data_IF_996263992611
#
_entry.id   IF_996263992611
#
_cell.length_a   1.000
_cell.length_b   1.000
_cell.length_c   1.000
_cell.angle_alpha   90.00
_cell.angle_beta   90.00
_cell.angle_gamma   90.00
#
_symmetry.space_group_name_H-M   'P 1'
#
loop_
_entity.id
_entity.type
_entity.pdbx_description
1 polymer ?
#
# COMPACT_ATOMS: atom_id res chain seq x y z
N UNK A 1 26.72 -45.04 -38.08
CA UNK A 1 26.61 -44.43 -36.50
C UNK A 1 26.17 -42.64 -37.38
N UNK A 2 26.72 -42.16 -38.29
CA UNK A 2 26.42 -40.79 -38.25
C UNK A 2 24.70 -40.52 -38.97
N UNK A 3 24.49 -41.28 -39.38
CA UNK A 3 23.45 -41.17 -39.78
C UNK A 3 21.65 -41.72 -39.39
N UNK A 4 22.21 -42.51 -38.35
CA UNK A 4 21.34 -43.00 -37.15
C UNK A 4 21.40 -42.19 -36.22
N UNK A 5 22.17 -40.97 -35.65
CA UNK A 5 22.24 -39.97 -34.80
C UNK A 5 20.94 -39.08 -35.56
N UNK A 6 21.19 -39.00 -36.60
CA UNK A 6 20.62 -37.37 -37.24
C UNK A 6 19.16 -37.81 -37.20
N UNK A 7 18.38 -39.42 -37.77
CA UNK A 7 17.37 -39.47 -37.84
C UNK A 7 16.68 -39.88 -35.94
N UNK A 8 17.22 -40.56 -35.07
CA UNK A 8 16.85 -39.86 -33.79
C UNK A 8 16.66 -38.17 -33.46
N UNK A 9 17.52 -37.73 -33.64
CA UNK A 9 17.61 -36.34 -33.56
C UNK A 9 16.21 -35.39 -34.19
N UNK A 10 16.46 -36.27 -35.62
CA UNK A 10 14.92 -35.51 -36.28
C UNK A 10 13.73 -36.05 -35.64
N UNK A 11 13.50 -37.51 -35.25
CA UNK A 11 12.02 -37.68 -34.77
C UNK A 11 12.08 -37.06 -33.40
N UNK A 12 13.06 -37.33 -32.80
CA UNK A 12 13.06 -35.86 -31.38
C UNK A 12 12.73 -35.27 -31.65
N UNK A 13 13.09 -34.17 -32.75
CA UNK A 13 12.79 -32.48 -32.97
C UNK A 13 11.21 -32.82 -33.46
N UNK A 14 10.69 -33.74 -33.74
CA UNK A 14 9.42 -33.92 -34.35
C UNK A 14 8.47 -34.17 -33.13
N UNK A 15 9.16 -35.12 -32.44
CA UNK A 15 8.10 -35.52 -31.13
C UNK A 15 7.89 -34.14 -29.82
N UNK A 16 9.23 -33.40 -29.65
CA UNK A 16 9.61 -32.06 -28.94
C UNK A 16 8.10 -31.08 -29.85
N UNK A 17 8.22 -30.70 -30.98
CA UNK A 17 7.40 -29.96 -31.67
C UNK A 17 5.71 -29.97 -31.53
N UNK A 18 5.47 -31.46 -31.96
CA UNK A 18 4.27 -32.47 -31.73
C UNK A 18 3.51 -31.99 -30.04
N UNK A 19 4.59 -32.60 -28.96
CA UNK A 19 4.11 -32.30 -27.44
C UNK A 19 3.66 -30.49 -27.49
N UNK A 20 5.12 -29.75 -27.92
CA UNK A 20 4.53 -28.11 -27.47
C UNK A 20 3.37 -27.64 -28.27
N UNK A 21 2.98 -28.05 -29.44
CA UNK A 21 1.50 -28.26 -30.02
C UNK A 21 0.38 -28.51 -28.93
N UNK A 22 0.94 -29.73 -29.03
CA UNK A 22 -0.33 -30.43 -27.85
C UNK A 22 -0.74 -29.62 -26.18
N UNK A 23 0.76 -29.01 -25.39
CA UNK A 23 0.67 -28.54 -24.92
C UNK A 23 -0.23 -26.84 -24.60
N UNK A 24 0.31 -25.95 -25.93
CA UNK A 24 -0.36 -24.46 -25.95
C UNK A 24 -2.06 -25.25 -26.53
N UNK A 25 -2.48 -26.66 -27.47
CA UNK A 25 -3.81 -26.87 -27.76
C UNK A 25 -4.81 -27.22 -26.33
N UNK A 26 -3.96 -27.83 -25.32
CA UNK A 26 -4.87 -27.74 -24.43
C UNK A 26 -4.89 -26.64 -23.30
N UNK A 27 -4.03 -25.79 -23.61
CA UNK A 27 -4.50 -24.35 -22.74
C UNK A 27 -5.35 -23.55 -23.64
N UNK A 28 -5.81 -23.53 -24.52
CA UNK A 28 -5.96 -22.74 -25.90
C UNK A 28 -7.51 -23.45 -25.59
N UNK A 29 -7.99 -24.67 -25.43
CA UNK A 29 -9.15 -25.40 -25.65
C UNK A 29 -9.74 -24.85 -24.47
N UNK A 30 -9.35 -25.25 -23.13
CA UNK A 30 -9.75 -25.03 -21.66
C UNK A 30 -10.57 -23.60 -21.69
N UNK A 31 -9.79 -22.59 -22.61
CA UNK A 31 -10.47 -21.05 -22.24
C UNK A 31 -11.64 -21.33 -23.22
N UNK A 32 -11.39 -21.56 -24.46
CA UNK A 32 -12.41 -21.92 -25.33
C UNK A 32 -13.83 -22.84 -25.02
N UNK A 33 -13.67 -23.80 -24.07
CA UNK A 33 -14.59 -24.81 -23.74
C UNK A 33 -15.18 -23.82 -22.39
N UNK A 34 -14.70 -23.15 -21.68
CA UNK A 34 -15.25 -22.34 -20.50
C UNK A 34 -16.21 -21.13 -20.97
N UNK A 35 -15.75 -20.65 -22.69
CA UNK A 35 -16.27 -19.53 -22.92
C UNK A 35 -17.42 -20.30 -23.40
N UNK A 36 -17.58 -21.63 -24.20
CA UNK A 36 -18.35 -21.79 -24.65
C UNK A 36 -19.19 -22.33 -24.27
N UNK A 37 -19.34 -22.89 -22.68
CA UNK A 37 -20.16 -23.53 -21.59
C UNK A 37 -21.22 -22.11 -21.05
N UNK A 38 -20.08 -21.04 -20.79
CA UNK A 38 -20.99 -19.75 -20.37
C UNK A 38 -21.75 -19.37 -21.85
N UNK A 39 -21.10 -19.34 -23.32
CA UNK A 39 -22.45 -18.30 -24.07
C UNK A 39 -23.64 -20.16 -24.41
N UNK A 40 -23.64 -21.38 -24.10
CA UNK A 40 -24.74 -22.09 -24.21
C UNK A 40 -25.37 -21.74 -23.01
N UNK A 41 -24.72 -21.86 -21.49
CA UNK A 41 -25.47 -20.78 -20.84
C UNK A 41 -26.20 -20.00 -20.31
N UNK A 42 -25.62 -19.14 -20.99
CA UNK A 42 -26.45 -17.16 -20.72
C UNK A 42 -27.27 -17.40 -22.02
N UNK A 43 -26.98 -17.79 -23.22
CA UNK A 43 -27.98 -17.96 -24.44
C UNK A 43 -28.97 -18.98 -24.89
N UNK A 44 -28.62 -19.72 -23.16
CA UNK A 44 -29.89 -21.13 -23.49
C UNK A 44 -29.80 -21.42 -24.48
N UNK A 45 -28.82 -22.06 -25.52
CA UNK A 45 -28.59 -22.57 -26.86
C UNK A 45 -28.69 -24.09 -26.08
N UNK A 46 -28.93 -24.41 -25.06
CA UNK A 46 -29.06 -25.88 -25.00
C UNK A 46 -30.27 -26.49 -25.27
N UNK A 47 -31.15 -25.60 -25.27
CA UNK A 47 -33.07 -25.37 -25.47
C UNK A 47 -33.22 -25.81 -27.20
N UNK A 48 -32.41 -25.34 -27.55
CA UNK A 48 -32.34 -25.32 -29.64
C UNK A 48 -32.03 -26.83 -29.93
N UNK A 49 -31.12 -27.07 -28.75
CA UNK A 49 -30.33 -28.89 -28.82
C UNK A 49 -31.64 -29.66 -28.28
N UNK A 50 -32.53 -29.29 -27.37
CA UNK A 50 -33.53 -30.13 -27.04
C UNK A 50 -33.52 -30.55 -25.60
N UNK A 51 -32.86 -30.02 -24.81
CA UNK A 51 -31.88 -30.18 -23.52
C UNK A 51 -33.19 -29.15 -22.02
N UNK A 52 -33.68 -29.41 -21.60
CA UNK A 52 -34.28 -28.45 -20.42
C UNK A 52 -33.83 -27.98 -19.78
N UNK A 53 -32.65 -27.67 -19.17
CA UNK A 53 -31.96 -27.30 -18.39
C UNK A 53 -30.21 -27.46 -19.09
N UNK A 54 -29.24 -26.35 -18.36
CA UNK A 54 -27.89 -26.47 -19.06
C UNK A 54 -27.28 -27.59 -18.31
N UNK A 55 -27.74 -28.06 -16.96
CA UNK A 55 -27.26 -28.90 -16.69
C UNK A 55 -26.91 -30.27 -16.78
N UNK A 56 -28.43 -30.96 -17.60
CA UNK A 56 -28.97 -32.21 -18.33
C UNK A 56 -28.21 -32.01 -19.85
N UNK A 57 -27.48 -30.86 -20.02
CA UNK A 57 -26.94 -30.45 -21.58
C UNK A 57 -25.36 -30.79 -20.94
N UNK A 58 -25.47 -30.41 -20.09
CA UNK A 58 -23.56 -30.54 -19.31
C UNK A 58 -23.81 -32.22 -19.35
N UNK A 59 -24.52 -32.49 -18.38
CA UNK A 59 -24.84 -34.41 -17.88
C UNK A 59 -24.71 -35.10 -18.94
N UNK A 60 -25.07 -34.68 -20.00
CA UNK A 60 -25.30 -35.75 -21.53
C UNK A 60 -23.96 -35.60 -22.17
N UNK A 61 -23.71 -34.64 -23.00
CA UNK A 61 -22.78 -34.21 -24.15
C UNK A 61 -21.40 -34.44 -23.42
N UNK A 62 -21.42 -34.20 -21.89
CA UNK A 62 -19.76 -33.83 -21.57
C UNK A 62 -19.56 -34.89 -20.22
N UNK A 63 -20.49 -35.33 -19.79
CA UNK A 63 -20.31 -36.66 -18.52
C UNK A 63 -20.15 -35.48 -17.49
N UNK A 64 -20.47 -34.04 -16.99
CA UNK A 64 -20.01 -33.33 -16.20
C UNK A 64 -21.38 -33.22 -15.06
N UNK A 65 -20.65 -33.34 -13.76
CA UNK A 65 -21.64 -32.73 -13.04
C UNK A 65 -21.71 -31.13 -13.36
N UNK A 66 -23.48 -31.01 -12.53
CA UNK A 66 -23.67 -29.54 -12.53
C UNK A 66 -22.17 -28.83 -11.52
N UNK A 67 -22.02 -28.79 -10.72
CA UNK A 67 -20.49 -28.38 -9.97
C UNK A 67 -19.42 -28.14 -10.80
N UNK A 68 -19.02 -28.99 -11.76
CA UNK A 68 -17.88 -28.89 -12.80
C UNK A 68 -18.21 -28.06 -13.68
N UNK A 69 -19.19 -27.85 -14.24
CA UNK A 69 -20.02 -27.11 -15.60
C UNK A 69 -20.30 -25.81 -14.94
N UNK A 70 -20.98 -25.29 -13.79
CA UNK A 70 -20.20 -24.09 -13.32
C UNK A 70 -19.24 -23.55 -13.26
N UNK A 71 -18.36 -24.54 -12.46
CA UNK A 71 -16.81 -24.53 -11.57
C UNK A 71 -15.70 -23.86 -13.20
N UNK A 72 -16.18 -24.03 -14.71
CA UNK A 72 -15.56 -23.54 -15.64
C UNK A 72 -15.79 -22.38 -16.26
N UNK A 73 -17.30 -22.27 -15.42
CA UNK A 73 -17.66 -20.91 -16.20
C UNK A 73 -17.19 -19.88 -15.05
N UNK A 74 -17.55 -20.02 -13.82
CA UNK A 74 -16.82 -19.19 -13.06
C UNK A 74 -15.36 -18.82 -13.09
N UNK A 75 -14.40 -19.94 -14.10
CA UNK A 75 -13.11 -19.28 -14.31
C UNK A 75 -12.92 -18.35 -15.20
N UNK A 76 -13.89 -17.98 -16.11
CA UNK A 76 -14.17 -17.32 -16.96
C UNK A 76 -15.02 -15.73 -17.07
N UNK A 77 -15.64 -15.81 -15.63
CA UNK A 77 -16.50 -14.81 -15.36
C UNK A 77 -15.56 -14.02 -13.78
N UNK A 78 -14.81 -14.76 -13.20
CA UNK A 78 -13.96 -14.29 -12.21
C UNK A 78 -11.85 -13.88 -12.39
N UNK A 79 -11.75 -14.55 -13.12
CA UNK A 79 -10.47 -14.16 -13.25
C UNK A 79 -10.03 -13.50 -14.37
N UNK A 80 -9.18 -12.09 -13.76
CA UNK A 80 -8.61 -11.11 -14.48
C UNK A 80 -8.67 -10.84 -15.43
N UNK A 81 -8.60 -9.94 -16.78
CA UNK A 81 -7.66 -10.63 -17.87
C UNK A 81 -6.61 -10.27 -18.01
N UNK A 82 -6.26 -9.42 -16.79
CA UNK A 82 -5.11 -9.16 -16.81
C UNK A 82 -3.90 -10.41 -16.42
N UNK A 83 -4.75 -11.13 -15.78
CA UNK A 83 -4.38 -12.61 -15.04
C UNK A 83 -4.61 -13.19 -16.07
N UNK A 84 -5.42 -13.58 -16.85
CA UNK A 84 -5.57 -14.34 -17.34
C UNK A 84 -3.91 -15.32 -18.61
N UNK A 85 -3.19 -14.37 -18.93
CA UNK A 85 -1.76 -14.08 -19.29
C UNK A 85 -1.06 -15.43 -18.57
N UNK A 86 -0.85 -14.22 -17.51
CA UNK A 86 -0.42 -15.31 -16.16
C UNK A 86 -0.95 -16.64 -15.57
N UNK A 87 -2.02 -16.76 -16.12
CA UNK A 87 -2.96 -18.02 -15.50
C UNK A 87 -3.11 -19.27 -16.37
N UNK A 88 -2.66 -18.65 -18.11
CA UNK A 88 -3.25 -19.91 -18.77
C UNK A 88 -2.42 -21.09 -18.93
N UNK A 89 -1.38 -21.18 -18.25
CA UNK A 89 -0.67 -22.75 -18.07
C UNK A 89 -1.32 -23.08 -16.41
N UNK A 90 -1.97 -22.75 -15.91
CA UNK A 90 -2.72 -23.06 -14.62
C UNK A 90 -3.74 -24.51 -15.17
N UNK A 91 -4.30 -25.69 -14.06
CA UNK A 91 -5.17 -26.70 -14.35
C UNK A 91 -5.63 -25.66 -13.65
N UNK A 92 -7.52 -26.72 -14.38
CA UNK A 92 -8.68 -26.19 -13.70
C UNK A 92 -8.95 -25.81 -12.29
N UNK A 93 -8.55 -26.46 -11.33
CA UNK A 93 -8.70 -26.19 -9.93
C UNK A 93 -8.11 -25.17 -9.71
N UNK A 94 -6.83 -25.09 -10.23
CA UNK A 94 -6.35 -23.57 -9.48
C UNK A 94 -6.96 -22.52 -10.11
N UNK A 95 -7.48 -22.64 -11.07
CA UNK A 95 -7.96 -20.94 -11.93
C UNK A 95 -9.26 -21.27 -10.89
N UNK A 96 -10.15 -21.89 -10.69
CA UNK A 96 -11.31 -22.22 -10.09
C UNK A 96 -10.82 -22.02 -8.77
N UNK A 97 -9.76 -21.63 -7.75
CA UNK A 97 -9.56 -21.41 -6.44
C UNK A 97 -9.39 -19.85 -6.13
N UNK A 98 -8.64 -19.36 -7.76
CA UNK A 98 -8.28 -17.94 -7.99
C UNK A 98 -9.54 -17.40 -8.47
N UNK A 99 -10.30 -18.11 -8.68
CA UNK A 99 -11.74 -17.45 -9.63
C UNK A 99 -12.80 -16.94 -8.59
N UNK A 100 -12.72 -17.55 -7.45
CA UNK A 100 -12.88 -17.73 -5.69
C UNK A 100 -12.51 -15.64 -5.16
N UNK A 101 -11.57 -15.68 -5.48
CA UNK A 101 -11.25 -14.45 -4.99
C UNK A 101 -11.44 -13.05 -5.25
N UNK A 102 -11.24 -12.15 -4.94
CA UNK A 102 -10.93 -10.75 -5.00
C UNK A 102 -10.02 -10.69 -6.36
N UNK A 103 -10.18 -9.83 -7.17
CA UNK A 103 -8.96 -9.51 -8.15
C UNK A 103 -7.62 -8.95 -7.33
N UNK A 104 -7.67 -8.07 -6.49
CA UNK A 104 -6.81 -7.78 -5.37
C UNK A 104 -6.26 -8.68 -4.73
N UNK A 105 -6.58 -9.69 -4.39
CA UNK A 105 -6.04 -11.11 -3.50
C UNK A 105 -5.90 -11.87 -4.32
N UNK A 106 -6.15 -12.21 -6.01
CA UNK A 106 -5.84 -12.43 -6.92
C UNK A 106 -4.32 -12.53 -7.00
N UNK A 107 -4.23 -11.06 -7.29
CA UNK A 107 -2.93 -10.33 -7.68
C UNK A 107 -1.49 -10.54 -6.65
N UNK A 108 -1.90 -10.85 -5.10
CA UNK A 108 -1.75 -10.70 -4.07
C UNK A 108 -1.30 -12.21 -4.02
N UNK A 109 -1.76 -13.31 -4.51
CA UNK A 109 -1.09 -14.52 -4.59
C UNK A 109 -0.70 -14.79 -5.48
N UNK A 110 -0.85 -14.59 -7.21
CA UNK A 110 0.24 -14.58 -8.23
C UNK A 110 1.23 -13.94 -8.15
N UNK A 111 1.77 -12.64 -7.40
CA UNK A 111 2.73 -11.87 -7.24
C UNK A 111 3.95 -12.43 -6.18
N UNK A 112 2.80 -12.58 -5.17
CA UNK A 112 3.95 -13.64 -3.74
C UNK A 112 4.41 -14.85 -4.45
N UNK A 113 3.87 -15.87 -5.23
CA UNK A 113 4.02 -16.91 -5.35
C UNK A 113 4.19 -17.31 -6.69
N UNK A 114 4.80 -18.40 -6.91
CA UNK A 114 4.92 -19.01 -8.16
C UNK A 114 3.54 -20.14 -8.11
N UNK A 115 2.37 -19.99 -8.88
CA UNK A 115 1.06 -20.29 -8.43
C UNK A 115 1.24 -22.56 -9.42
N UNK A 116 2.21 -21.59 -10.67
CA UNK A 116 2.65 -22.65 -11.86
C UNK A 116 3.25 -23.77 -11.22
N UNK A 117 3.88 -23.70 -9.96
CA UNK A 117 4.90 -24.57 -9.53
C UNK A 117 4.54 -25.19 -8.50
N UNK A 118 3.22 -24.65 -7.23
CA UNK A 118 2.85 -25.21 -6.39
C UNK A 118 1.65 -25.92 -6.61
N UNK A 119 1.04 -27.04 -6.02
CA UNK A 119 0.10 -28.17 -5.33
C UNK A 119 -0.79 -27.12 -5.51
N UNK A 120 -2.40 -27.97 -5.56
CA UNK A 120 -3.69 -26.56 -5.07
C UNK A 120 -3.88 -26.66 -3.96
N UNK A 121 -3.00 -27.92 -3.22
CA UNK A 121 -3.36 -27.96 -1.54
C UNK A 121 -2.74 -26.95 -1.20
N UNK A 122 -1.37 -26.53 -1.82
CA UNK A 122 -0.42 -25.54 -1.23
C UNK A 122 -1.26 -24.12 -1.81
N UNK A 123 -2.00 -23.81 -2.67
CA UNK A 123 -2.17 -23.12 -3.23
C UNK A 123 -4.30 -22.83 -2.03
N UNK A 124 -4.49 -23.83 -1.54
CA UNK A 124 -5.36 -23.51 -1.04
C UNK A 124 -5.43 -23.46 0.44
N UNK A 125 -3.85 -23.96 0.99
CA UNK A 125 -3.25 -23.28 2.17
C UNK A 125 -2.83 -21.70 1.97
N UNK A 126 -2.54 -21.05 0.83
CA UNK A 126 -1.61 -19.90 1.35
C UNK A 126 -2.92 -19.01 0.80
N UNK A 127 -4.21 -19.17 0.41
CA UNK A 127 -5.70 -18.47 0.13
C UNK A 127 -6.10 -18.18 1.14
N UNK A 128 -6.08 -19.74 2.64
CA UNK A 128 -6.71 -19.50 3.76
C UNK A 128 -5.53 -19.03 4.73
N UNK A 129 -4.55 -18.48 4.30
CA UNK A 129 -3.53 -17.68 4.99
C UNK A 129 -3.75 -16.48 5.24
N UNK A 130 -4.07 -15.78 3.64
CA UNK A 130 -4.16 -14.85 3.21
C UNK A 130 -5.36 -14.51 3.60
N UNK A 131 -6.88 -15.02 3.71
CA UNK A 131 -7.64 -14.58 4.29
C UNK A 131 -8.11 -14.14 6.17
N UNK A 132 -7.14 -15.52 6.37
CA UNK A 132 -6.87 -15.07 8.35
C UNK A 132 -6.75 -14.06 8.78
N UNK A 133 -5.11 -13.27 7.44
CA UNK A 133 -4.77 -12.06 7.62
C UNK A 133 -5.54 -10.81 6.95
N UNK A 134 -6.30 -10.90 6.18
CA UNK A 134 -7.15 -9.99 5.97
C UNK A 134 -8.63 -9.59 6.87
N UNK A 135 -8.81 -11.07 7.74
CA UNK A 135 -9.62 -11.02 8.81
C UNK A 135 -9.30 -10.57 9.83
N UNK A 136 -8.00 -10.41 10.44
CA UNK A 136 -7.04 -9.79 11.29
C UNK A 136 -7.14 -8.40 11.18
N UNK A 137 -6.25 -7.87 9.61
CA UNK A 137 -6.24 -6.50 9.32
C UNK A 137 -7.13 -5.24 9.52
N UNK A 138 -8.90 -6.32 9.29
CA UNK A 138 -10.27 -5.60 9.24
C UNK A 138 -10.30 -5.61 10.62
N UNK A 139 -9.86 -6.85 12.00
CA UNK A 139 -10.54 -6.27 13.18
C UNK A 139 -9.37 -4.90 13.29
N UNK A 140 -8.25 -4.95 13.28
CA UNK A 140 -7.15 -3.86 13.66
C UNK A 140 -7.67 -2.69 13.42
N UNK A 141 -8.38 -2.67 11.85
CA UNK A 141 -8.56 -1.56 11.57
C UNK A 141 -9.65 -0.91 11.99
N UNK A 142 -11.12 -1.73 12.44
CA UNK A 142 -12.27 -1.30 13.20
C UNK A 142 -11.85 -0.81 14.26
N UNK A 143 -10.56 -1.31 15.15
CA UNK A 143 -10.14 -0.93 16.62
C UNK A 143 -9.60 0.15 16.70
N UNK A 144 -8.98 0.41 15.30
CA UNK A 144 -8.16 1.98 15.35
C UNK A 144 -9.16 2.76 14.71
N UNK A 145 -10.53 2.67 14.73
CA UNK A 145 -11.05 3.89 13.93
C UNK A 145 -12.04 3.87 15.09
N UNK A 146 -12.18 3.21 15.96
CA UNK A 146 -12.76 3.27 17.55
C UNK A 146 -12.22 3.92 18.28
N UNK A 147 -10.44 3.71 18.57
CA UNK A 147 -9.67 4.50 19.49
C UNK A 147 -10.00 6.09 18.95
N UNK A 148 -9.72 6.25 17.49
CA UNK A 148 -9.65 7.60 16.61
C UNK A 148 -11.07 8.40 17.11
N UNK A 149 -12.03 8.13 16.97
CA UNK A 149 -13.51 8.04 17.47
C UNK A 149 -13.28 8.84 18.71
N UNK A 150 -12.62 8.00 19.96
CA UNK A 150 -12.40 7.97 21.70
C UNK A 150 -10.96 9.16 21.23
N UNK A 151 -10.19 9.64 21.00
CA UNK A 151 -8.94 10.50 20.83
C UNK A 151 -9.87 11.64 20.31
N UNK A 152 -10.53 11.29 19.39
CA UNK A 152 -11.88 12.67 18.66
C UNK A 152 -12.60 13.37 19.62
N UNK A 153 -13.06 12.76 20.88
CA UNK A 153 -13.87 13.24 22.00
C UNK A 153 -13.51 13.94 22.92
N UNK A 154 -12.06 13.31 22.78
CA UNK A 154 -11.23 13.84 24.06
C UNK A 154 -10.73 15.31 23.70
N UNK A 155 -10.09 15.18 21.93
CA UNK A 155 -9.78 16.31 21.87
C UNK A 155 -11.15 18.01 21.98
N UNK A 156 -12.41 17.17 21.59
CA UNK A 156 -13.62 18.32 21.48
C UNK A 156 -13.08 18.77 23.21
N UNK A 157 -13.18 18.06 24.00
CA UNK A 157 -13.31 18.26 25.61
C UNK A 157 -12.26 19.56 25.90
N UNK A 158 -11.14 18.69 25.37
CA UNK A 158 -10.03 19.69 25.52
C UNK A 158 -10.37 20.94 25.28
N UNK A 159 -10.31 21.21 24.24
CA UNK A 159 -11.35 22.47 23.24
C UNK A 159 -11.88 23.25 23.71
N UNK A 160 -13.15 22.40 24.56
CA UNK A 160 -14.28 23.39 25.27
C UNK A 160 -13.55 24.00 26.38
N UNK A 161 -12.71 23.19 26.99
CA UNK A 161 -12.01 23.87 28.34
C UNK A 161 -10.91 24.62 28.53
N UNK A 162 -10.10 24.31 26.96
CA UNK A 162 -9.70 25.79 27.09
C UNK A 162 -10.25 27.04 26.70
N UNK A 163 -11.41 26.93 25.82
CA UNK A 163 -11.56 28.10 25.36
C UNK A 163 -12.70 28.75 26.65
N UNK A 164 -13.18 27.89 27.75
CA UNK A 164 -13.65 28.49 28.87
C UNK A 164 -12.05 29.21 29.96
N UNK A 165 -11.56 28.50 29.69
CA UNK A 165 -10.22 29.09 30.16
C UNK A 165 -9.60 30.50 29.72
N UNK A 166 -9.89 30.54 28.53
CA UNK A 166 -9.23 31.85 27.66
C UNK A 166 -11.13 32.76 28.38
N UNK A 167 -12.05 32.63 27.70
CA UNK A 167 -13.19 33.28 28.33
C UNK A 167 -12.57 34.13 30.05
N UNK A 168 -12.61 33.05 30.80
CA UNK A 168 -12.41 33.55 32.05
C UNK A 168 -11.12 34.36 32.26
N UNK A 169 -9.76 33.92 31.39
CA UNK A 169 -9.22 35.01 31.77
C UNK A 169 -9.50 36.28 30.83
N UNK A 170 -10.34 36.61 30.27
CA UNK A 170 -10.87 37.54 29.64
C UNK A 170 -11.19 38.81 30.79
N UNK A 171 -12.24 37.59 31.20
CA UNK A 171 -13.20 38.03 32.46
C UNK A 171 -12.36 38.93 33.50
N UNK A 172 -11.23 38.35 33.81
CA UNK A 172 -10.05 38.49 35.07
C UNK A 172 -9.42 39.88 34.52
N UNK A 173 -8.99 39.72 33.24
CA UNK A 173 -8.12 40.72 32.80
C UNK A 173 -9.00 42.17 32.91
N UNK A 174 -10.57 42.29 32.57
CA UNK A 174 -11.26 42.87 32.59
C UNK A 174 -11.54 43.51 34.21
N UNK A 175 -11.65 42.64 34.89
CA UNK A 175 -11.67 43.47 36.86
C UNK A 175 -10.80 43.44 36.93
N UNK A 176 -9.12 43.15 36.63
CA UNK A 176 -8.24 44.07 37.35
C UNK A 176 -8.30 45.28 36.23
N UNK A 177 -8.79 45.53 35.54
CA UNK A 177 -8.48 47.21 34.90
C UNK A 177 -9.29 48.14 35.22
N UNK A 178 -10.95 47.30 35.84
CA UNK A 178 -12.11 48.37 36.50
C UNK A 178 -11.44 48.44 37.96
N UNK A 179 -10.75 47.49 38.84
CA UNK A 179 -10.15 47.87 39.70
C UNK A 179 -9.10 48.78 39.62
N UNK A 180 -7.89 48.59 39.01
CA UNK A 180 -7.24 49.87 38.63
C UNK A 180 -7.88 50.97 38.31
N UNK A 181 -9.27 51.27 37.68
CA UNK A 181 -9.78 52.50 37.18
C UNK A 181 -10.96 53.40 38.13
N UNK A 182 -10.68 52.63 39.30
CA UNK A 182 -11.89 53.16 40.61
C UNK A 182 -10.74 54.37 41.35
N UNK A 183 -12.02 55.48 41.30
CA UNK A 183 -11.11 56.70 42.09
C UNK A 183 -10.98 55.85 43.86
N UNK A 184 -9.42 56.83 44.17
CA UNK A 184 -9.48 56.10 45.64
C UNK A 184 -9.90 57.50 46.49
N UNK A 185 -11.14 57.31 47.07
CA UNK A 185 -11.71 58.63 47.53
C UNK A 185 -10.67 58.82 48.88
N UNK A 186 -9.57 59.63 48.42
CA UNK A 186 -8.43 60.08 49.58
C UNK A 186 -9.28 61.42 50.31
N UNK A 187 -10.01 61.56 51.17
CA UNK A 187 -10.50 62.56 51.84
C UNK A 187 -8.73 63.09 52.14
N UNK A 188 -8.12 64.22 51.78
CA UNK A 188 -6.71 65.07 52.26
C UNK A 188 -6.76 64.73 53.79
N UNK A 189 -6.42 63.86 53.83
CA UNK A 189 -5.03 63.85 54.69
C UNK A 189 -3.43 63.45 54.08
N UNK A 190 -2.73 64.58 54.72
CA UNK A 190 -1.11 63.78 53.84
C UNK A 190 -0.64 62.38 53.91
N UNK A 191 -0.38 61.89 53.16
CA UNK A 191 -0.11 60.25 53.47
C UNK A 191 1.16 60.02 54.63
N UNK A 192 0.71 59.32 55.56
CA UNK A 192 1.33 59.23 56.25
C UNK A 192 2.67 57.83 55.90
N UNK A 193 3.71 58.13 56.27
CA UNK A 193 4.79 56.60 56.03
C UNK A 193 4.11 55.58 55.79
N UNK A 194 3.29 54.84 56.48
CA UNK A 194 2.94 53.20 56.23
C UNK A 194 2.32 53.22 54.89
N UNK A 195 1.46 54.41 53.96
CA UNK A 195 1.12 54.25 53.18
C UNK A 195 1.86 54.35 52.16
N UNK A 196 3.07 54.99 52.31
CA UNK A 196 3.87 55.34 51.15
C UNK A 196 4.76 53.99 50.86
N UNK A 197 5.18 53.31 52.46
CA UNK A 197 5.63 51.86 52.48
C UNK A 197 4.91 50.57 52.08
N UNK A 198 3.37 50.69 51.90
CA UNK A 198 2.46 50.06 51.19
C UNK A 198 2.40 50.05 49.94
N UNK A 199 2.50 51.25 49.27
CA UNK A 199 2.41 51.85 47.70
C UNK A 199 3.98 50.69 47.23
N UNK A 200 4.65 51.14 47.65
CA UNK A 200 6.40 50.56 47.03
C UNK A 200 6.23 48.78 48.23
N UNK A 201 5.84 48.47 48.81
CA UNK A 201 5.48 46.66 48.75
C UNK A 201 4.76 46.92 47.87
N UNK A 202 3.83 47.26 47.80
CA UNK A 202 2.84 47.13 46.30
C UNK A 202 3.29 46.56 45.31
N UNK A 203 3.70 47.58 44.83
CA UNK A 203 5.13 48.14 43.14
C UNK A 203 6.15 46.79 43.51
N UNK A 204 6.53 46.80 44.39
CA UNK A 204 7.75 45.35 44.39
C UNK A 204 7.00 44.12 44.21
N UNK A 205 5.85 43.51 44.72
CA UNK A 205 5.37 42.63 44.86
C UNK A 205 4.82 42.18 43.27
N UNK A 206 4.20 43.61 42.61
CA UNK A 206 3.89 43.64 41.53
C UNK A 206 4.87 43.00 40.48
N UNK A 207 6.09 43.65 40.51
CA UNK A 207 7.36 43.58 39.72
C UNK A 207 8.37 42.11 40.01
N UNK A 208 7.81 41.60 41.02
CA UNK A 208 8.34 40.38 41.78
C UNK A 208 7.46 39.39 40.72
N UNK A 209 6.00 39.35 40.77
CA UNK A 209 5.13 38.43 40.36
C UNK A 209 5.35 38.79 38.62
N UNK A 210 5.40 40.07 38.11
CA UNK A 210 5.76 39.79 36.82
C UNK A 210 7.07 38.67 36.53
N UNK A 211 8.00 38.95 37.18
CA UNK A 211 9.31 37.87 36.93
C UNK A 211 9.06 36.73 36.63
N UNK A 212 8.20 36.31 38.02
CA UNK A 212 7.59 35.37 38.24
C UNK A 212 7.34 34.06 36.79
N UNK A 213 6.19 34.79 36.50
CA UNK A 213 4.77 34.41 34.97
C UNK A 213 6.25 34.71 34.00
N UNK A 214 7.14 35.86 33.78
CA UNK A 214 8.13 35.43 32.76
C UNK A 214 8.46 33.99 32.63
N UNK A 215 9.57 34.03 33.84
CA UNK A 215 10.63 33.07 34.39
C UNK A 215 9.69 31.34 33.89
N UNK A 216 8.34 31.52 34.47
CA UNK A 216 7.78 29.98 34.08
C UNK A 216 7.75 30.11 32.79
N UNK A 217 6.91 31.10 32.13
CA UNK A 217 7.06 31.51 30.67
C UNK A 217 8.20 30.59 29.33
N UNK A 218 9.24 30.80 30.44
CA UNK A 218 10.20 30.72 29.75
C UNK A 218 10.78 29.60 29.69
N UNK A 219 10.80 28.63 30.94
CA UNK A 219 10.62 27.15 31.66
C UNK A 219 10.05 26.66 30.47
N UNK A 220 8.76 26.39 30.37
CA UNK A 220 7.96 25.96 29.89
C UNK A 220 8.18 25.83 28.18
N UNK A 221 8.61 26.88 27.74
CA UNK A 221 9.17 27.31 26.28
C UNK A 221 10.54 26.27 26.52
N UNK A 222 11.60 26.41 26.99
CA UNK A 222 12.85 25.59 27.27
C UNK A 222 12.38 23.62 27.23
N UNK A 223 11.25 23.31 28.22
CA UNK A 223 11.18 21.95 28.16
C UNK A 223 10.04 21.64 26.64
N UNK A 224 9.32 22.29 25.95
CA UNK A 224 8.60 21.82 24.76
C UNK A 224 9.40 21.76 23.63
N UNK A 225 10.87 22.88 24.12
CA UNK A 225 11.72 22.69 22.67
C UNK A 225 12.69 21.67 23.12
N UNK A 226 12.74 21.32 23.81
CA UNK A 226 13.66 19.99 24.59
C UNK A 226 12.93 18.39 24.43
N UNK A 227 11.66 18.54 24.59
CA UNK A 227 10.55 16.99 23.66
C UNK A 227 10.58 17.31 22.75
N UNK A 228 10.33 18.61 21.63
CA UNK A 228 10.31 18.50 20.28
C UNK A 228 11.81 17.59 20.27
N UNK A 229 12.99 18.26 20.28
CA UNK A 229 14.11 17.84 20.18
C UNK A 229 14.63 16.05 20.53
N UNK A 230 14.19 15.93 21.81
CA UNK A 230 14.27 14.63 21.97
C UNK A 230 13.25 13.56 20.69
N UNK A 231 12.14 14.19 20.51
CA UNK A 231 11.21 13.15 19.66
C UNK A 231 12.17 13.10 18.18
N UNK A 232 12.90 14.17 17.83
CA UNK A 232 13.36 14.87 16.56
C UNK A 232 14.22 13.46 16.61
N UNK A 233 15.05 13.18 17.54
CA UNK A 233 15.98 12.15 17.68
C UNK A 233 15.62 11.02 17.75
N UNK A 234 14.64 10.69 18.40
CA UNK A 234 13.92 9.45 18.49
C UNK A 234 13.47 8.73 17.17
N UNK A 235 12.91 9.52 16.39
CA UNK A 235 12.62 9.34 15.32
C UNK A 235 13.23 9.13 14.17
N UNK A 236 14.77 9.75 14.20
CA UNK A 236 15.66 9.81 13.15
C UNK A 236 16.08 8.68 13.49
N UNK A 237 16.55 8.26 14.86
CA UNK A 237 17.03 6.61 15.41
C UNK A 237 15.87 5.48 14.68
N UNK A 238 15.11 5.74 14.57
CA UNK A 238 13.56 4.32 13.71
C UNK A 238 14.30 4.52 12.90
N UNK A 239 14.08 5.82 11.67
CA UNK A 239 13.95 5.96 10.33
C UNK A 239 15.43 4.97 10.08
N UNK A 240 16.75 4.87 10.70
CA UNK A 240 17.87 4.95 10.13
C UNK A 240 17.90 3.03 10.75
N UNK A 241 17.60 2.75 12.01
CA UNK A 241 17.63 1.42 12.28
C UNK A 241 16.40 0.45 11.16
N UNK A 242 15.62 1.43 10.89
CA UNK A 242 14.56 0.57 9.24
C UNK A 242 15.38 0.68 8.48
N UNK A 243 16.27 1.69 8.08
CA UNK A 243 17.05 1.46 6.70
C UNK A 243 17.84 0.55 7.30
N UNK A 244 18.70 0.51 8.01
CA UNK A 244 19.67 -0.62 8.21
C UNK A 244 18.56 -2.02 8.01
N UNK A 245 17.81 -2.48 8.88
CA UNK A 245 16.92 -3.75 8.53
C UNK A 245 16.56 -4.06 7.06
N UNK A 246 16.48 -2.73 6.08
CA UNK A 246 15.84 -3.03 4.40
C UNK A 246 17.50 -3.44 3.82
N UNK A 247 18.62 -2.78 4.41
CA UNK A 247 19.76 -3.07 3.52
C UNK A 247 20.29 -4.14 3.69
N UNK A 248 20.02 -4.95 5.59
CA UNK A 248 20.19 -6.30 5.28
C UNK A 248 19.68 -7.10 4.84
N UNK A 249 18.14 -7.03 4.91
CA UNK A 249 16.93 -7.55 4.25
C UNK A 249 17.85 -8.32 2.55
N UNK A 250 18.07 -6.82 1.76
CA UNK A 250 18.34 -6.79 0.45
C UNK A 250 19.96 -7.53 0.26
N UNK A 251 20.85 -7.62 1.36
CA UNK A 251 21.99 -8.78 1.45
C UNK A 251 21.99 -9.95 1.41
N UNK A 252 20.42 -10.16 2.47
CA UNK A 252 20.15 -11.60 2.35
C UNK A 252 19.54 -12.20 1.11
N UNK A 253 19.08 -11.52 0.70
CA UNK A 253 18.74 -11.58 -1.12
C UNK A 253 19.44 -12.15 -1.97
N UNK A 254 21.08 -11.55 -1.32
CA UNK A 254 22.15 -11.37 -2.28
C UNK A 254 23.09 -12.19 -2.02
N UNK A 255 22.17 -13.26 -1.59
CA UNK A 255 23.30 -14.70 -1.64
C UNK A 255 23.39 -15.58 -2.74
N UNK A 256 24.41 -16.03 -3.10
CA UNK A 256 24.36 -16.95 -3.97
C UNK A 256 23.94 -18.09 -4.35
N UNK A 257 22.71 -18.26 -4.58
CA UNK A 257 22.47 -19.51 -5.59
C UNK A 257 22.36 -19.13 -6.61
N UNK A 258 23.01 -20.01 -7.19
CA UNK A 258 23.43 -19.74 -9.02
C UNK A 258 22.40 -18.84 -9.46
N UNK A 259 22.78 -17.61 -9.59
CA UNK A 259 21.75 -17.11 -10.62
C UNK A 259 22.16 -16.84 -11.65
N UNK A 260 20.61 -17.32 -12.78
CA UNK A 260 20.87 -17.65 -13.93
C UNK A 260 20.95 -15.91 -14.61
N UNK A 261 22.12 -15.45 -15.44
CA UNK A 261 21.98 -14.17 -15.81
C UNK A 261 21.16 -13.87 -16.82
N UNK A 262 20.40 -14.42 -16.62
CA UNK A 262 18.88 -13.99 -17.32
C UNK A 262 17.71 -13.83 -16.32
N UNK A 263 17.80 -14.16 -14.58
CA UNK A 263 17.21 -13.41 -13.65
C UNK A 263 17.37 -12.25 -13.04
N UNK A 264 18.98 -12.42 -13.12
CA UNK A 264 19.54 -11.39 -12.68
C UNK A 264 19.48 -9.54 -13.36
N UNK A 265 18.90 -9.97 -15.27
CA UNK A 265 18.79 -8.83 -16.16
C UNK A 265 17.56 -9.04 -15.77
N UNK A 266 16.18 -9.50 -15.55
CA UNK A 266 15.02 -9.02 -16.01
C UNK A 266 15.03 -8.36 -14.72
N UNK A 267 15.77 -8.44 -13.43
CA UNK A 267 15.77 -7.73 -12.10
C UNK A 267 16.49 -6.07 -12.52
N UNK A 268 17.54 -6.19 -12.92
CA UNK A 268 18.07 -5.17 -13.03
C UNK A 268 16.54 -3.64 -14.25
N UNK A 269 16.83 -4.78 -15.48
CA UNK A 269 15.81 -4.17 -16.54
C UNK A 269 14.25 -3.77 -15.56
N UNK A 270 13.63 -4.18 -15.01
CA UNK A 270 12.22 -4.33 -14.58
C UNK A 270 12.65 -3.02 -13.46
N UNK A 271 13.64 -2.42 -12.41
CA UNK A 271 14.29 -1.61 -11.27
C UNK A 271 14.20 -0.30 -12.93
N UNK A 272 15.02 -0.73 -13.80
CA UNK A 272 15.30 0.59 -14.81
C UNK A 272 14.22 1.20 -15.40
N UNK A 273 13.20 -0.19 -16.01
CA UNK A 273 11.71 0.58 -16.98
C UNK A 273 10.90 1.01 -15.33
N UNK A 274 10.62 0.89 -14.31
CA UNK A 274 10.15 1.70 -12.88
C UNK A 274 10.47 3.06 -13.10
N UNK A 275 12.50 3.24 -12.69
CA UNK A 275 12.63 4.45 -12.55
C UNK A 275 12.55 4.90 -13.94
N UNK A 276 12.27 4.72 -15.08
CA UNK A 276 12.37 4.92 -16.63
C UNK A 276 10.90 5.49 -16.69
N UNK A 277 9.80 4.85 -16.45
CA UNK A 277 8.57 5.23 -16.44
C UNK A 277 8.23 6.86 -15.25
N UNK A 278 8.71 6.12 -13.94
CA UNK A 278 8.51 7.71 -12.93
C UNK A 278 8.90 8.62 -13.73
N UNK A 279 10.18 8.84 -14.86
CA UNK A 279 10.79 9.90 -15.36
C UNK A 279 9.83 10.30 -16.05
N UNK A 280 9.52 9.92 -17.00
CA UNK A 280 8.39 9.90 -18.43
C UNK A 280 6.97 10.85 -17.31
N UNK A 281 6.27 9.94 -16.27
CA UNK A 281 5.85 10.79 -16.10
C UNK A 281 5.82 11.87 -15.03
N UNK A 282 6.93 11.93 -14.69
CA UNK A 282 7.54 13.41 -14.13
C UNK A 282 7.70 14.33 -15.16
N UNK A 283 8.38 14.01 -16.02
CA UNK A 283 8.51 15.21 -17.48
C UNK A 283 7.01 15.48 -17.99
N UNK A 284 6.10 14.66 -17.82
CA UNK A 284 4.51 14.69 -18.05
C UNK A 284 3.88 16.01 -17.45
N UNK A 285 4.16 15.48 -16.46
CA UNK A 285 3.88 17.41 -15.31
C UNK A 285 4.55 18.49 -15.43
N UNK A 286 5.74 18.39 -16.43
CA UNK A 286 6.58 19.73 -16.21
C UNK A 286 7.18 20.47 -17.46
N UNK A 287 5.92 20.51 -18.28
CA UNK A 287 6.02 21.03 -19.44
C UNK A 287 7.01 22.22 -19.72
N UNK A 288 7.12 22.86 -19.43
CA UNK A 288 8.57 24.36 -19.43
C UNK A 288 9.88 23.34 -19.65
N UNK A 289 10.11 22.11 -19.04
CA UNK A 289 11.14 21.82 -19.33
C UNK A 289 11.62 20.38 -20.07
N UNK A 290 10.11 20.35 -20.67
CA UNK A 290 10.24 18.89 -21.47
C UNK A 290 11.18 18.93 -22.96
N UNK A 291 11.85 20.42 -23.40
CA UNK A 291 13.18 19.53 -23.70
C UNK A 291 14.39 19.34 -23.66
N UNK A 292 14.14 20.12 -22.14
CA UNK A 292 15.71 19.70 -21.22
C UNK A 292 15.81 17.99 -21.17
N UNK A 293 14.49 17.53 -20.82
CA UNK A 293 14.44 15.81 -20.42
C UNK A 293 14.42 15.19 -21.35
N UNK A 294 14.06 16.25 -22.70
CA UNK A 294 14.26 14.70 -23.72
C UNK A 294 15.56 14.98 -24.22
N UNK A 295 16.19 15.82 -24.06
CA UNK A 295 17.85 16.06 -24.36
C UNK A 295 18.57 14.66 -23.64
N UNK A 296 18.44 14.81 -22.39
CA UNK A 296 18.75 13.54 -21.31
C UNK A 296 18.26 12.60 -21.62
N UNK A 297 16.98 12.18 -21.59
CA UNK A 297 16.87 10.98 -21.89
C UNK A 297 17.71 10.23 -23.51
N UNK A 298 17.76 11.17 -24.19
CA UNK A 298 18.10 10.72 -25.77
C UNK A 298 19.25 10.85 -25.59
N UNK A 299 20.23 11.00 -24.75
CA UNK A 299 21.63 11.28 -24.74
C UNK A 299 21.43 9.56 -23.20
N UNK A 300 20.83 9.20 -22.46
CA UNK A 300 21.02 8.53 -22.07
C UNK A 300 20.91 6.88 -22.47
N UNK A 301 19.45 6.94 -23.40
CA UNK A 301 19.48 5.72 -24.70
C UNK A 301 20.93 5.76 -25.85
N UNK A 302 21.19 6.95 -25.93
CA UNK A 302 22.63 7.23 -27.35
C UNK A 302 23.66 6.51 -26.56
N UNK A 303 23.75 6.08 -25.38
CA UNK A 303 24.79 5.77 -24.37
C UNK A 303 24.92 4.37 -24.37
N UNK A 304 23.18 3.68 -24.28
CA UNK A 304 23.34 2.18 -24.36
C UNK A 304 23.83 1.35 -25.63
N UNK A 305 23.33 2.64 -26.96
CA UNK A 305 24.17 2.20 -27.83
C UNK A 305 24.90 1.89 -28.78
N UNK A 306 26.11 2.73 -27.89
CA UNK A 306 27.37 3.04 -28.56
C UNK A 306 27.78 2.34 -27.27
N UNK A 307 27.65 1.37 -25.86
CA UNK A 307 28.30 0.19 -25.53
C UNK A 307 28.38 -1.21 -26.14
N UNK A 308 27.16 -1.32 -26.86
CA UNK A 308 27.26 -2.60 -27.63
C UNK A 308 27.66 -2.55 -29.21
N UNK A 309 28.81 -1.27 -29.52
CA UNK A 309 29.63 -1.30 -30.91
C UNK A 309 30.68 -1.74 -30.51
N UNK A 310 31.29 -1.44 -29.18
CA UNK A 310 32.67 -1.89 -28.62
C UNK A 310 32.97 -3.66 -28.14
N UNK A 311 31.97 -3.99 -28.62
CA UNK A 311 32.09 -5.57 -28.55
C UNK A 311 31.95 -6.31 -29.72
#
# INVERSE_FOLDING_TARGET
>A
MTNEITAQHAKALDLHNRIMVSAQLVQTNLWDMCNGLKEMRDGKLYKELGYQNFEDYCGTEFGMTRTNAHKYISIIENISPENVSTSKHFGVSKLYLLSTLSEADQQKITAANDVSDMTVKELEAEIKKLKVINDKLNIDKEHLEEDLDDRDHEIRKIKGTLKDIDDQNIELRNEIKELRSRPIDVAAAEPSDDVRQLKETIKNLERTSEKQVDQLQEEHLRDIRQLHEKNRIEMQKQLDAQKAEYEEKLRQAAQPAQQDDKQVFKAYYSAAYDAFYRMIAFAAQSPDHLEFFRGKISALISSFSNANRDM
#
